data_IF_840492209358
#
_entry.id   IF_840492209358
#
_cell.length_a   1.000
_cell.length_b   1.000
_cell.length_c   1.000
_cell.angle_alpha   90.00
_cell.angle_beta   90.00
_cell.angle_gamma   90.00
#
_symmetry.space_group_name_H-M   'P 1'
#
loop_
_entity.id
_entity.type
_entity.pdbx_description
1 polymer ?
#
# COMPACT_ATOMS: atom_id res chain seq x y z
N UNK A 1 -2.53 8.66 -45.84
CA UNK A 1 -1.93 9.53 -44.96
C UNK A 1 -3.76 9.61 -44.13
N UNK A 2 -4.51 9.34 -44.23
CA UNK A 2 -5.65 9.39 -43.58
C UNK A 2 -5.48 8.45 -41.40
N UNK A 3 -5.09 7.15 -42.14
CA UNK A 3 -5.07 6.48 -40.84
C UNK A 3 -3.70 7.31 -40.05
N UNK A 4 -2.91 7.44 -40.21
CA UNK A 4 -1.59 8.57 -39.35
C UNK A 4 -2.65 9.44 -38.67
N UNK A 5 -3.30 10.44 -39.07
CA UNK A 5 -4.10 11.30 -38.37
C UNK A 5 -5.32 10.70 -37.50
N UNK A 6 -5.66 9.84 -37.51
CA UNK A 6 -7.09 9.06 -37.06
C UNK A 6 -5.82 8.16 -35.79
N UNK A 7 -4.75 8.02 -35.97
CA UNK A 7 -3.71 7.58 -34.86
C UNK A 7 -3.58 8.57 -33.82
N UNK A 8 -2.99 9.39 -34.73
CA UNK A 8 -2.18 10.74 -33.73
C UNK A 8 -4.02 11.61 -32.74
N UNK A 9 -4.84 11.69 -33.58
CA UNK A 9 -6.07 12.02 -32.52
C UNK A 9 -6.65 11.26 -31.76
N UNK A 10 -6.65 9.56 -32.25
CA UNK A 10 -6.53 9.13 -31.04
C UNK A 10 -6.20 8.87 -29.08
N UNK A 11 -4.69 8.89 -30.13
CA UNK A 11 -3.84 8.87 -29.15
C UNK A 11 -3.48 10.03 -28.44
N UNK A 12 -3.97 11.03 -29.07
CA UNK A 12 -3.94 12.53 -27.83
C UNK A 12 -5.39 12.77 -27.15
N UNK A 13 -6.61 11.71 -27.54
CA UNK A 13 -7.81 11.84 -26.87
C UNK A 13 -7.84 10.89 -25.27
N UNK A 14 -6.60 9.76 -25.47
CA UNK A 14 -6.32 9.03 -24.59
C UNK A 14 -5.93 9.27 -23.60
N UNK A 15 -4.57 10.24 -24.18
CA UNK A 15 -3.80 10.95 -23.08
C UNK A 15 -4.67 12.04 -21.95
N UNK A 16 -4.99 12.58 -23.19
CA UNK A 16 -5.95 13.73 -22.39
C UNK A 16 -6.76 13.28 -21.29
N UNK A 17 -7.45 11.93 -21.84
CA UNK A 17 -8.93 11.68 -20.72
C UNK A 17 -7.75 10.53 -19.48
N UNK A 18 -6.52 10.45 -19.86
CA UNK A 18 -6.04 9.36 -18.78
C UNK A 18 -5.60 10.56 -17.42
N UNK A 19 -4.75 11.89 -18.44
CA UNK A 19 -4.31 12.87 -17.12
C UNK A 19 -5.94 13.34 -16.14
N UNK A 20 -7.01 13.62 -17.01
CA UNK A 20 -8.17 14.41 -16.05
C UNK A 20 -8.69 13.11 -15.28
N UNK A 21 -8.74 12.01 -15.38
CA UNK A 21 -9.09 10.64 -14.14
C UNK A 21 -8.27 10.80 -13.45
N UNK A 22 -7.04 10.36 -13.40
CA UNK A 22 -5.75 10.72 -12.46
C UNK A 22 -6.50 12.28 -11.51
N UNK A 23 -6.51 13.24 -12.24
CA UNK A 23 -6.98 14.74 -11.00
C UNK A 23 -8.00 14.86 -10.67
N UNK A 24 -9.02 13.65 -11.49
CA UNK A 24 -10.18 13.58 -10.26
C UNK A 24 -9.85 12.24 -9.06
N UNK A 25 -9.27 11.60 -9.26
CA UNK A 25 -8.45 10.75 -8.70
C UNK A 25 -8.21 11.40 -7.30
N UNK A 26 -6.93 11.98 -7.54
CA UNK A 26 -6.34 12.73 -6.53
C UNK A 26 -7.11 13.56 -5.64
N UNK A 27 -7.56 14.19 -6.37
CA UNK A 27 -8.94 15.01 -5.95
C UNK A 27 -9.77 15.13 -5.00
N UNK A 28 -10.41 13.73 -5.32
CA UNK A 28 -11.41 12.75 -4.44
C UNK A 28 -10.58 11.98 -3.40
N UNK A 29 -9.16 11.84 -3.42
CA UNK A 29 -8.56 10.79 -2.51
C UNK A 29 -8.12 11.51 -1.07
N UNK A 30 -7.72 13.43 -1.49
CA UNK A 30 -7.76 14.44 -0.83
C UNK A 30 -8.77 14.90 -0.02
N UNK A 31 -9.95 14.92 -0.78
CA UNK A 31 -11.04 15.51 -0.07
C UNK A 31 -11.38 14.01 1.05
N UNK A 32 -11.55 13.05 0.40
CA UNK A 32 -11.49 11.85 1.87
C UNK A 32 -10.80 11.92 2.86
N UNK A 33 -9.70 12.37 2.64
CA UNK A 33 -8.24 12.31 3.65
C UNK A 33 -8.69 13.21 4.38
N UNK A 34 -8.75 14.32 4.01
CA UNK A 34 -9.53 15.69 4.89
C UNK A 34 -10.57 15.17 5.85
N UNK A 35 -11.57 14.41 5.23
CA UNK A 35 -12.95 14.56 5.46
C UNK A 35 -12.28 13.42 6.71
N UNK A 36 -11.88 12.12 6.36
CA UNK A 36 -12.05 11.44 7.68
C UNK A 36 -10.73 11.90 9.27
N UNK A 37 -9.71 12.90 8.34
CA UNK A 37 -8.44 13.39 9.36
C UNK A 37 -9.38 14.22 10.55
N UNK A 38 -10.40 15.34 9.78
CA UNK A 38 -11.04 15.70 10.37
C UNK A 38 -12.17 14.96 11.91
N UNK A 39 -12.46 13.99 11.21
CA UNK A 39 -13.57 12.80 11.80
C UNK A 39 -13.05 12.87 13.08
N UNK A 40 -11.79 12.27 12.52
CA UNK A 40 -10.80 11.39 13.86
C UNK A 40 -10.49 12.65 15.01
N UNK A 41 -9.81 13.18 14.17
CA UNK A 41 -9.19 14.89 15.10
C UNK A 41 -10.05 15.13 16.03
N UNK A 42 -11.21 15.63 15.23
CA UNK A 42 -11.98 16.10 16.15
C UNK A 42 -13.09 15.27 16.91
N UNK A 43 -13.32 13.78 16.96
CA UNK A 43 -13.68 12.81 17.40
C UNK A 43 -15.22 12.67 17.27
N UNK A 44 -15.21 13.08 15.49
CA UNK A 44 -16.80 13.94 15.00
C UNK A 44 -17.69 11.98 14.55
N UNK A 45 -17.35 11.12 15.13
CA UNK A 45 -17.99 10.17 14.93
C UNK A 45 -17.35 9.05 14.23
N UNK A 46 -17.65 8.32 13.62
CA UNK A 46 -16.96 6.66 13.11
C UNK A 46 -16.76 6.65 11.49
N UNK A 47 -15.46 7.01 11.30
CA UNK A 47 -14.74 7.18 9.89
C UNK A 47 -14.63 5.92 9.00
N UNK A 48 -14.65 4.98 9.41
CA UNK A 48 -14.26 3.56 8.98
C UNK A 48 -14.81 3.93 7.72
N UNK A 49 -15.90 4.27 7.66
CA UNK A 49 -16.87 3.54 6.06
C UNK A 49 -15.73 4.65 4.67
N UNK A 50 -15.91 6.01 5.52
CA UNK A 50 -14.83 7.32 4.21
C UNK A 50 -13.26 6.42 4.19
N UNK A 51 -12.81 6.16 5.30
CA UNK A 51 -11.67 5.45 4.86
C UNK A 51 -11.47 4.40 4.35
N UNK A 52 -12.20 3.22 4.23
CA UNK A 52 -12.78 2.31 3.31
C UNK A 52 -13.00 2.86 2.20
N UNK A 53 -13.90 3.54 1.74
CA UNK A 53 -14.08 4.42 0.65
C UNK A 53 -13.24 4.95 -0.44
N UNK A 54 -11.71 5.30 0.24
CA UNK A 54 -10.36 5.59 -0.07
C UNK A 54 -9.96 4.50 -0.72
N UNK A 55 -10.00 3.35 0.00
CA UNK A 55 -9.28 2.31 -0.65
C UNK A 55 -9.79 1.71 -1.38
N UNK A 56 -11.49 1.84 -1.60
CA UNK A 56 -12.30 0.99 -2.71
C UNK A 56 -12.00 1.80 -3.65
N UNK A 57 -12.15 3.46 -3.45
CA UNK A 57 -11.65 4.14 -4.83
C UNK A 57 -9.95 3.76 -5.26
N UNK A 58 -8.94 3.53 -4.65
CA UNK A 58 -7.65 3.32 -5.00
C UNK A 58 -7.99 1.92 -5.92
N UNK A 59 -8.72 0.77 -5.66
CA UNK A 59 -8.11 -0.62 -6.60
C UNK A 59 -9.58 -0.20 -7.19
N UNK A 60 -10.44 0.78 -7.29
CA UNK A 60 -11.14 0.85 -9.08
C UNK A 60 -10.10 1.36 -9.96
N UNK A 61 -9.94 2.43 -9.15
CA UNK A 61 -8.36 3.55 -10.11
C UNK A 61 -7.93 2.32 -10.60
N UNK A 62 -7.15 1.67 -9.91
CA UNK A 62 -6.02 0.89 -10.38
C UNK A 62 -6.53 -0.39 -10.95
N UNK A 63 -7.84 -1.18 -10.52
CA UNK A 63 -8.11 -1.79 -12.42
C UNK A 63 -8.61 -0.65 -13.36
N UNK A 64 -9.04 0.28 -13.44
CA UNK A 64 -8.97 0.99 -14.74
C UNK A 64 -7.55 1.52 -15.05
N UNK A 65 -6.47 1.35 -14.72
CA UNK A 65 -5.01 1.50 -15.34
C UNK A 65 -4.85 0.21 -15.79
N UNK A 66 -4.83 -0.56 -15.00
CA UNK A 66 -4.73 -2.13 -15.48
C UNK A 66 -5.16 -2.70 -16.98
N UNK A 67 -6.72 -2.46 -16.53
CA UNK A 67 -7.42 -2.37 -17.98
C UNK A 67 -6.82 -1.62 -19.06
N UNK A 68 -5.93 -0.70 -18.60
CA UNK A 68 -5.63 0.34 -20.03
C UNK A 68 -4.23 -0.01 -20.04
N UNK A 69 -3.43 -1.47 -19.76
CA UNK A 69 -2.08 -1.30 -19.69
C UNK A 69 -1.36 -0.94 -18.81
N UNK A 70 -1.67 -0.75 -17.33
CA UNK A 70 -1.16 -0.56 -16.55
C UNK A 70 -0.72 -2.20 -15.75
N UNK A 71 0.45 -1.64 -14.52
CA UNK A 71 0.78 -3.44 -14.08
C UNK A 71 -0.19 -3.69 -12.73
N UNK A 72 -0.92 -4.90 -13.46
CA UNK A 72 -1.92 -6.20 -13.03
C UNK A 72 -1.69 -6.74 -11.41
N UNK A 73 0.10 -7.03 -11.17
CA UNK A 73 0.47 -7.02 -10.27
C UNK A 73 -0.16 -6.01 -8.55
N UNK A 74 0.16 -4.63 -9.19
CA UNK A 74 -0.40 -3.56 -8.67
C UNK A 74 -1.71 -3.66 -7.81
N UNK A 75 -2.78 -3.57 -8.96
CA UNK A 75 -4.34 -3.95 -9.26
C UNK A 75 -4.54 -5.25 -7.71
N UNK A 76 -3.91 -6.26 -8.57
CA UNK A 76 -4.16 -7.27 -7.45
C UNK A 76 -3.62 -7.21 -5.35
N UNK A 77 -2.58 -6.37 -5.56
CA UNK A 77 -2.20 -5.82 -4.37
C UNK A 77 -2.61 -5.28 -3.93
N UNK A 78 -3.49 -4.69 -4.46
CA UNK A 78 -4.29 -3.37 -3.91
C UNK A 78 -5.69 -3.50 -3.44
N UNK A 79 -6.44 -4.86 -4.59
CA UNK A 79 -7.28 -5.77 -4.76
C UNK A 79 -7.42 -6.30 -2.90
N UNK A 80 -6.34 -7.08 -2.77
CA UNK A 80 -5.62 -7.32 -1.46
C UNK A 80 -6.33 -6.91 -0.29
N UNK A 81 -5.08 -5.82 -0.61
CA UNK A 81 -5.19 -4.77 1.00
C UNK A 81 -6.78 -4.43 0.88
N UNK A 82 -7.32 -4.26 0.18
CA UNK A 82 -8.58 -4.23 0.23
C UNK A 82 -9.46 -5.16 0.94
N UNK A 83 -9.45 -6.04 0.25
CA UNK A 83 -10.48 -7.58 1.48
C UNK A 83 -9.83 -7.27 2.40
N UNK A 84 -8.42 -6.95 2.94
CA UNK A 84 -7.97 -7.30 4.00
C UNK A 84 -8.71 -6.27 5.11
N UNK A 85 -8.69 -5.10 4.52
CA UNK A 85 -9.49 -3.53 5.24
C UNK A 85 -11.21 -3.84 5.45
N UNK A 86 -11.63 -5.08 4.34
CA UNK A 86 -12.88 -5.58 4.83
C UNK A 86 -12.85 -5.97 5.99
N UNK A 87 -12.36 -6.74 6.44
CA UNK A 87 -12.02 -7.96 7.60
C UNK A 87 -11.48 -7.03 8.86
N UNK A 88 -10.73 -6.45 8.18
CA UNK A 88 -10.38 -5.40 9.80
C UNK A 88 -10.59 -3.95 10.27
N UNK A 89 -11.28 -3.67 8.70
CA UNK A 89 -11.44 -1.99 9.52
C UNK A 89 -13.53 -2.09 9.25
N UNK A 90 -14.11 -3.15 8.57
CA UNK A 90 -15.26 -2.96 8.31
C UNK A 90 -15.93 -3.96 9.27
N UNK A 91 -15.50 -5.27 9.20
CA UNK A 91 -15.84 -6.23 10.14
C UNK A 91 -15.49 -6.32 11.67
N UNK A 92 -14.09 -5.93 11.68
CA UNK A 92 -13.28 -6.41 13.05
C UNK A 92 -13.03 -7.61 13.37
N UNK A 93 -13.11 -8.82 12.47
CA UNK A 93 -13.16 -10.04 12.63
C UNK A 93 -11.42 -10.53 11.98
N UNK A 94 -11.42 -11.86 11.65
CA UNK A 94 -10.28 -12.57 11.77
C UNK A 94 -9.07 -12.19 11.80
N UNK A 95 -8.28 -11.62 12.07
CA UNK A 95 -7.29 -11.08 12.07
C UNK A 95 -6.07 -11.44 11.49
N UNK A 96 -5.96 -13.22 11.93
CA UNK A 96 -5.16 -13.51 10.87
C UNK A 96 -5.35 -13.97 9.85
N UNK A 97 -6.70 -13.83 9.17
CA UNK A 97 -6.62 -13.82 7.45
C UNK A 97 -6.36 -12.49 6.72
N UNK A 98 -6.89 -11.31 7.80
CA UNK A 98 -6.55 -9.79 7.24
C UNK A 98 -5.16 -9.96 7.33
N UNK A 99 -4.47 -9.82 8.18
CA UNK A 99 -2.99 -10.02 8.18
C UNK A 99 -2.33 -11.07 6.97
N UNK A 100 -2.67 -12.21 6.86
CA UNK A 100 -2.51 -13.10 5.37
C UNK A 100 -2.66 -12.63 4.32
N UNK A 101 -4.25 -11.38 4.13
CA UNK A 101 -4.14 -11.12 2.97
C UNK A 101 -3.32 -10.12 2.97
N UNK A 102 -3.22 -8.71 3.27
CA UNK A 102 -1.53 -8.22 3.65
C UNK A 102 -0.19 -8.69 3.08
N UNK A 103 0.25 -9.85 3.59
CA UNK A 103 1.22 -10.34 3.19
C UNK A 103 1.19 -10.76 1.91
N UNK A 104 0.21 -11.34 1.98
CA UNK A 104 0.00 -11.22 0.02
C UNK A 104 0.34 -10.96 -0.92
N UNK A 105 0.00 -9.42 -0.32
CA UNK A 105 -0.11 -8.27 -0.89
C UNK A 105 1.31 -7.51 -1.14
N UNK A 106 2.21 -8.09 -0.07
CA UNK A 106 3.37 -7.59 -0.26
C UNK A 106 4.07 -8.63 -1.03
N UNK A 107 3.95 -10.12 -1.09
CA UNK A 107 4.29 -10.95 -2.23
C UNK A 107 4.61 -10.48 -3.52
N UNK A 108 3.07 -9.96 -3.88
CA UNK A 108 3.13 -9.32 -5.20
C UNK A 108 3.88 -8.11 -5.20
N UNK A 109 3.94 -7.44 -4.26
CA UNK A 109 5.22 -6.03 -4.32
C UNK A 109 6.39 -6.61 -4.77
N UNK A 110 6.62 -7.89 -4.02
CA UNK A 110 7.84 -8.80 -4.44
C UNK A 110 8.06 -8.63 -5.29
N UNK A 111 7.33 -9.31 -6.22
CA UNK A 111 7.34 -10.02 -7.72
C UNK A 111 7.79 -8.75 -8.24
N UNK A 112 6.95 -7.72 -8.34
CA UNK A 112 7.18 -6.29 -8.74
C UNK A 112 8.57 -6.27 -8.88
N UNK A 113 9.39 -6.15 -7.67
CA UNK A 113 10.30 -5.75 -7.27
C UNK A 113 11.63 -6.88 -7.58
N UNK A 114 11.14 -7.53 -7.64
CA UNK A 114 12.08 -9.14 -8.07
C UNK A 114 12.40 -9.08 -9.60
N UNK A 115 11.53 -8.92 -10.70
CA UNK A 115 11.61 -8.61 -11.89
C UNK A 115 12.49 -7.06 -12.11
N UNK A 116 11.91 -6.08 -11.60
CA UNK A 116 12.66 -4.81 -11.82
C UNK A 116 14.27 -4.31 -11.23
N UNK A 117 14.65 -5.78 -10.69
CA UNK A 117 16.09 -5.63 -9.89
C UNK A 117 16.89 -6.67 -10.40
N UNK A 118 16.72 -7.08 -11.65
CA UNK A 118 17.31 -8.20 -11.90
C UNK A 118 17.54 -9.92 -11.40
N UNK A 119 15.82 -9.85 -10.90
CA UNK A 119 15.67 -11.29 -10.26
C UNK A 119 16.84 -11.61 -8.59
N UNK A 120 17.35 -10.14 -8.03
CA UNK A 120 17.48 -10.14 -6.70
C UNK A 120 16.79 -10.30 -5.77
N UNK A 121 16.36 -11.51 -4.80
CA UNK A 121 15.73 -12.25 -3.71
C UNK A 121 15.74 -11.51 -2.99
N UNK A 122 17.22 -11.81 -1.93
CA UNK A 122 17.75 -11.02 -0.70
C UNK A 122 17.33 -12.16 0.36
N UNK A 123 16.72 -13.51 0.08
CA UNK A 123 16.70 -14.27 1.29
C UNK A 123 17.38 -14.37 2.76
N UNK A 124 18.74 -14.27 2.43
CA UNK A 124 19.25 -14.22 3.56
C UNK A 124 18.89 -13.07 4.80
N UNK A 125 18.89 -12.05 3.86
CA UNK A 125 18.12 -10.59 4.52
C UNK A 125 16.86 -10.59 5.22
N UNK A 126 15.77 -11.58 4.42
CA UNK A 126 14.93 -11.38 5.14
C UNK A 126 14.98 -12.60 6.30
N UNK A 127 15.51 -13.19 6.17
CA UNK A 127 15.42 -14.81 7.13
C UNK A 127 16.50 -13.70 8.26
N UNK A 128 17.03 -13.11 8.29
CA UNK A 128 18.05 -12.12 8.91
C UNK A 128 16.97 -11.14 10.11
N UNK A 129 16.16 -10.03 9.24
CA UNK A 129 15.49 -9.68 9.64
C UNK A 129 14.16 -10.16 9.99
N UNK A 130 13.66 -11.62 9.93
CA UNK A 130 12.48 -12.54 10.66
C UNK A 130 13.27 -13.05 11.92
N UNK A 131 14.38 -12.90 11.84
CA UNK A 131 14.88 -13.86 13.05
C UNK A 131 14.83 -12.69 14.29
N UNK A 132 15.70 -11.62 13.79
CA UNK A 132 16.04 -10.18 14.78
C UNK A 132 14.39 -9.69 15.27
N UNK A 133 13.03 -9.78 14.21
CA UNK A 133 12.02 -9.26 14.76
C UNK A 133 11.12 -10.31 15.92
N UNK A 134 11.60 -12.01 15.81
CA UNK A 134 11.59 -13.05 16.61
C UNK A 134 11.81 -12.68 17.80
N UNK A 135 13.26 -12.32 17.94
CA UNK A 135 14.23 -12.41 19.11
C UNK A 135 13.52 -10.62 19.56
N UNK A 136 13.26 -9.91 18.89
CA UNK A 136 12.76 -8.47 19.79
C UNK A 136 11.38 -8.69 20.42
N UNK A 137 10.43 -9.42 19.35
CA UNK A 137 9.39 -10.19 20.08
C UNK A 137 8.99 -10.91 21.40
N UNK A 138 9.96 -11.57 21.47
CA UNK A 138 10.70 -12.38 22.77
C UNK A 138 10.62 -12.18 23.80
N UNK A 139 11.59 -10.44 23.70
CA UNK A 139 11.83 -10.10 24.93
C UNK A 139 10.12 -9.24 25.44
N UNK A 140 9.59 -8.99 24.53
CA UNK A 140 7.99 -8.57 25.13
C UNK A 140 6.73 -9.81 25.21
N UNK A 141 7.13 -11.33 25.43
CA UNK A 141 6.55 -12.13 25.47
C UNK A 141 5.17 -12.47 24.30
N UNK A 142 5.29 -11.56 22.96
CA UNK A 142 4.74 -11.42 21.87
C UNK A 142 5.33 -12.34 21.23
N UNK A 143 4.88 -14.13 21.22
CA UNK A 143 5.07 -15.37 20.38
C UNK A 143 3.91 -15.93 20.34
N UNK A 144 2.28 -15.78 20.05
CA UNK A 144 1.50 -15.88 19.95
C UNK A 144 1.98 -16.15 18.36
N UNK A 145 0.74 -17.09 17.66
CA UNK A 145 0.91 -17.51 16.39
C UNK A 145 1.11 -16.48 15.29
N UNK A 146 -0.33 -15.39 16.21
CA UNK A 146 -0.43 -14.12 15.31
C UNK A 146 0.23 -13.46 15.29
N UNK A 147 1.27 -12.96 16.44
CA UNK A 147 2.79 -12.56 16.77
C UNK A 147 3.66 -12.70 15.50
N UNK A 148 3.86 -14.35 15.38
CA UNK A 148 4.75 -14.91 14.79
C UNK A 148 4.62 -14.16 13.26
N UNK A 149 3.13 -14.47 12.75
CA UNK A 149 2.49 -14.10 11.47
C UNK A 149 3.08 -12.69 11.07
N UNK A 150 2.27 -11.85 11.71
CA UNK A 150 2.47 -10.54 11.90
C UNK A 150 4.61 -9.74 12.05
N UNK A 151 5.18 -10.61 12.88
CA UNK A 151 6.38 -10.68 12.59
C UNK A 151 7.12 -10.88 11.22
N UNK A 152 6.77 -11.94 10.32
CA UNK A 152 6.86 -12.88 9.21
C UNK A 152 6.22 -11.56 8.12
N UNK A 153 4.99 -11.18 8.53
CA UNK A 153 5.08 -10.27 7.10
C UNK A 153 5.70 -8.86 7.15
N UNK A 154 5.95 -8.34 8.78
CA UNK A 154 6.97 -6.65 8.74
C UNK A 154 8.10 -7.14 8.26
N UNK A 155 8.78 -7.78 8.40
CA UNK A 155 10.49 -8.57 8.14
C UNK A 155 10.54 -8.63 6.37
N UNK A 156 9.52 -9.53 6.05
CA UNK A 156 9.22 -9.58 4.49
C UNK A 156 8.92 -8.06 3.88
N UNK A 157 8.17 -7.15 4.61
CA UNK A 157 7.73 -6.26 3.61
C UNK A 157 8.93 -4.93 3.97
N UNK A 158 9.72 -5.11 4.95
CA UNK A 158 10.68 -3.82 5.59
C UNK A 158 12.34 -4.40 4.36
N UNK A 159 12.16 -5.72 4.73
CA UNK A 159 13.17 -6.33 2.87
C UNK A 159 12.76 -6.03 1.83
N UNK A 160 11.54 -5.40 1.39
CA UNK A 160 10.42 -4.95 0.39
C UNK A 160 11.15 -3.43 -0.36
N UNK A 161 10.26 -3.00 1.15
CA UNK A 161 11.16 -1.35 0.83
C UNK A 161 12.78 -1.11 0.62
N UNK A 162 13.66 -1.74 1.43
CA UNK A 162 14.73 -2.01 0.97
C UNK A 162 14.92 -2.26 -0.35
N UNK A 163 14.48 -3.56 -1.09
CA UNK A 163 15.08 -3.24 -2.43
C UNK A 163 14.66 -3.00 -3.35
N UNK A 164 13.24 -2.03 -2.85
CA UNK A 164 12.70 -1.02 -3.71
C UNK A 164 13.14 0.25 -3.44
N UNK A 165 14.51 0.47 -2.85
CA UNK A 165 15.21 1.87 -3.06
C UNK A 165 16.12 2.02 -3.96
N UNK A 166 16.20 0.47 -5.01
CA UNK A 166 17.53 0.41 -5.86
C UNK A 166 16.51 0.54 -6.95
N UNK A 167 15.36 0.79 -7.10
CA UNK A 167 14.84 0.62 -8.12
C UNK A 167 14.23 2.27 -8.51
N UNK A 168 14.05 2.12 -10.08
CA UNK A 168 13.67 3.59 -10.82
C UNK A 168 12.70 3.79 -10.28
N UNK A 169 11.54 3.45 -10.18
CA UNK A 169 10.57 3.73 -9.72
C UNK A 169 10.06 4.37 -8.28
N UNK A 170 10.64 5.44 -8.06
CA UNK A 170 10.60 6.41 -6.94
C UNK A 170 9.13 6.48 -6.44
N UNK A 171 8.29 6.84 -6.90
CA UNK A 171 7.12 6.64 -6.61
C UNK A 171 6.25 5.90 -5.83
N UNK A 172 6.50 4.17 -6.32
CA UNK A 172 6.36 3.03 -5.70
C UNK A 172 7.23 3.72 -4.35
N UNK A 173 8.48 3.12 -4.47
CA UNK A 173 9.14 3.63 -3.26
C UNK A 173 9.00 4.29 -1.74
N UNK A 174 8.57 5.41 -1.98
CA UNK A 174 7.66 6.43 -1.62
C UNK A 174 6.78 6.32 -0.92
N UNK A 175 5.78 4.77 -1.41
CA UNK A 175 4.69 4.45 -1.58
C UNK A 175 4.90 3.64 -0.22
N UNK A 176 5.89 2.45 -0.51
CA UNK A 176 6.56 1.26 0.30
C UNK A 176 6.26 1.97 1.61
N UNK A 177 7.34 2.69 1.71
CA UNK A 177 7.83 3.68 2.87
C UNK A 177 6.74 4.42 3.92
N UNK A 178 5.54 4.78 3.24
CA UNK A 178 4.73 5.52 3.70
C UNK A 178 3.58 4.21 4.53
N UNK A 179 3.00 2.97 3.41
CA UNK A 179 3.01 2.12 3.94
C UNK A 179 3.68 1.10 5.30
N UNK A 180 4.73 1.04 4.95
CA UNK A 180 5.58 0.50 5.91
C UNK A 180 5.26 1.95 7.73
N UNK A 181 5.28 2.73 7.69
CA UNK A 181 5.31 3.78 8.57
C UNK A 181 4.01 3.26 8.90
N UNK A 182 2.80 3.20 8.13
CA UNK A 182 1.36 2.79 8.74
C UNK A 182 1.22 1.48 9.27
N UNK A 183 2.31 0.42 9.49
CA UNK A 183 2.30 -0.92 9.90
C UNK A 183 3.50 -0.77 11.15
N UNK A 184 4.33 0.22 11.14
CA UNK A 184 4.99 0.74 12.66
C UNK A 184 3.65 1.40 13.39
N UNK A 185 2.97 2.14 12.86
CA UNK A 185 1.87 2.69 13.87
C UNK A 185 1.01 1.52 14.13
N UNK A 186 0.33 0.38 12.89
CA UNK A 186 -0.75 -0.60 13.81
C UNK A 186 0.29 -1.49 14.65
N UNK A 187 1.75 -1.85 14.91
CA UNK A 187 2.10 -2.32 15.68
C UNK A 187 2.47 -1.46 17.22
N UNK A 188 2.70 -0.19 16.90
CA UNK A 188 2.59 0.29 18.36
C UNK A 188 1.58 0.69 19.31
N UNK A 189 0.34 1.13 18.33
CA UNK A 189 -1.32 0.61 18.72
C UNK A 189 -1.42 -0.93 19.35
N UNK A 190 -1.31 -1.82 18.48
CA UNK A 190 -1.60 -3.20 19.48
C UNK A 190 -0.93 -4.03 20.25
N UNK A 191 0.50 -2.67 20.56
CA UNK A 191 1.44 -3.35 21.61
C UNK A 191 0.58 -3.06 22.83
N UNK A 192 0.87 -3.79 24.03
CA UNK A 192 -0.06 -4.10 25.47
C UNK A 192 0.91 -2.53 25.95
N UNK A 193 0.17 -2.52 27.34
CA UNK A 193 0.03 -0.90 28.12
C UNK A 193 1.51 -0.60 28.71
N UNK A 194 2.66 -0.84 28.10
CA UNK A 194 3.81 -0.35 28.41
C UNK A 194 4.10 0.95 27.91
N UNK A 195 3.28 1.27 26.96
CA UNK A 195 3.83 2.45 26.09
C UNK A 195 2.19 3.65 26.33
N UNK A 196 3.38 4.63 26.38
CA UNK A 196 2.89 6.28 26.78
C UNK A 196 1.26 6.03 26.45
N UNK A 197 0.24 6.75 26.76
CA UNK A 197 -0.84 7.33 26.05
C UNK A 197 -0.67 8.09 24.94
N UNK A 198 0.23 9.00 24.94
CA UNK A 198 0.07 9.75 23.83
C UNK A 198 1.17 9.37 22.76
N UNK A 199 1.52 7.83 22.75
CA UNK A 199 2.39 7.28 22.09
C UNK A 199 1.37 6.21 20.89
N UNK A 200 0.82 5.77 21.70
CA UNK A 200 -0.73 4.76 21.19
C UNK A 200 -1.85 6.17 20.52
N UNK A 201 -2.17 7.41 21.19
CA UNK A 201 -2.90 8.34 20.16
C UNK A 201 -2.29 8.60 19.09
N UNK A 202 -0.99 8.89 19.11
CA UNK A 202 -0.21 9.33 17.69
C UNK A 202 -0.06 8.29 16.55
N UNK A 203 0.47 7.05 17.13
CA UNK A 203 0.29 5.45 16.30
C UNK A 203 -1.47 5.64 15.89
N UNK A 204 -2.58 5.64 16.42
CA UNK A 204 -3.46 5.24 16.10
C UNK A 204 -4.22 6.23 14.66
N UNK A 205 -3.60 7.46 15.02
CA UNK A 205 -3.83 8.65 13.90
C UNK A 205 -2.67 8.40 12.98
N UNK A 206 -1.28 8.11 13.13
CA UNK A 206 -0.78 7.72 11.85
C UNK A 206 -0.77 6.42 11.34
N UNK A 207 -1.69 5.80 11.39
CA UNK A 207 -2.00 4.50 10.90
C UNK A 207 -2.56 5.15 9.01
N UNK A 208 -3.66 6.06 9.42
CA UNK A 208 -4.07 6.35 8.43
C UNK A 208 -4.04 7.28 7.66
N UNK A 209 -3.12 8.26 8.58
CA UNK A 209 -2.15 9.38 7.89
C UNK A 209 -1.01 9.05 6.54
N UNK A 210 -0.49 8.08 7.19
CA UNK A 210 0.77 7.05 6.15
C UNK A 210 -0.40 6.12 4.86
N UNK A 211 -1.50 5.70 5.65
CA UNK A 211 -1.76 4.71 4.72
C UNK A 211 -2.34 4.84 3.61
N UNK A 212 -3.22 6.18 3.77
CA UNK A 212 -3.85 6.01 2.37
C UNK A 212 -3.17 6.91 1.42
N UNK A 213 -2.12 7.90 1.45
CA UNK A 213 -1.65 8.34 0.49
C UNK A 213 -0.60 7.21 0.15
N UNK A 214 -0.09 6.16 0.78
CA UNK A 214 0.35 5.33 0.55
C UNK A 214 -0.31 4.24 -0.91
N UNK A 215 -0.97 4.02 -0.61
CA UNK A 215 -2.25 3.31 -1.52
C UNK A 215 -1.96 4.18 -2.72
N UNK A 216 -2.50 5.52 -2.69
CA UNK A 216 -2.85 6.31 -4.13
C UNK A 216 -1.17 6.57 -4.19
N UNK A 217 -0.08 6.59 -3.93
CA UNK A 217 1.29 6.30 -4.29
C UNK A 217 1.54 5.15 -5.47
N UNK A 218 1.13 3.97 -4.38
CA UNK A 218 1.70 2.71 -5.11
C UNK A 218 0.58 2.70 -6.50
N UNK A 219 -0.78 2.52 -6.38
CA UNK A 219 -1.95 3.04 -7.25
C UNK A 219 -0.93 3.68 -8.76
N UNK A 220 -1.09 4.97 -8.48
CA UNK A 220 0.02 5.59 -8.90
C UNK A 220 1.27 5.37 -10.13
N UNK A 221 2.28 4.21 -9.30
CA UNK A 221 3.11 4.19 -9.75
C UNK A 221 3.40 3.30 -10.51
N UNK A 222 1.93 2.47 -10.83
CA UNK A 222 1.40 1.30 -11.88
C UNK A 222 1.29 1.85 -13.37
N UNK A 223 1.04 3.16 -13.03
CA UNK A 223 0.97 3.71 -14.76
C UNK A 223 2.50 3.50 -15.76
N UNK A 224 3.72 4.01 -14.97
CA UNK A 224 4.61 4.48 -15.48
C UNK A 224 5.40 3.65 -16.54
N UNK A 225 5.09 2.24 -16.58
CA UNK A 225 5.29 1.37 -17.57
C UNK A 225 5.44 1.63 -18.99
N UNK A 226 4.70 2.20 -19.30
CA UNK A 226 4.00 2.54 -20.73
C UNK A 226 4.77 3.51 -21.28
N UNK A 227 5.98 4.49 -20.92
CA UNK A 227 6.86 5.31 -21.67
C UNK A 227 7.87 5.00 -21.86
N UNK A 228 8.19 3.99 -21.27
CA UNK A 228 10.00 3.76 -21.06
C UNK A 228 10.23 2.18 -22.28
N UNK A 229 9.02 1.13 -21.98
CA UNK A 229 8.82 0.06 -23.09
C UNK A 229 9.11 0.69 -24.32
N UNK A 230 8.44 1.68 -24.95
CA UNK A 230 8.29 2.10 -25.97
C UNK A 230 9.35 3.06 -27.40
N UNK A 231 10.11 3.32 -25.91
CA UNK A 231 11.59 3.93 -26.37
C UNK A 231 12.51 3.06 -26.44
N UNK A 232 12.51 1.67 -26.24
CA UNK A 232 13.75 0.88 -26.91
C UNK A 232 13.51 -0.35 -27.79
#
# INVERSE_FOLDING_TARGET
MCATVENIRNTGYNYSMKSSVIKIFICAEAALYIAFTAMDVLAAGDSRWIKFAGIALCFVVSALLSARGGEVLVTAAVGLSAAADILLLILDVHYAVGVMLFFAAQILYFVRIYRANGHKSAWPLRLFLFMAAVAAMAQFGLLSPLDLLAGAYFSFFACNVMQASGSDNKLFFAGLCLFLCCDVCVGLHNMPSALPDWLQSAARIGMWTFYLPSQVMIVLSGKERDVYEKMQ
#
